data_IF_018216932457
#
_entry.id   IF_018216932457
#
_cell.length_a   1.000
_cell.length_b   1.000
_cell.length_c   1.000
_cell.angle_alpha   90.00
_cell.angle_beta   90.00
_cell.angle_gamma   90.00
#
_symmetry.space_group_name_H-M   'P 1'
#
loop_
_entity.id
_entity.type
_entity.pdbx_description
1 polymer ?
#
# COMPACT_ATOMS: atom_id res chain seq x y z
N UNK A 1 -3.96 -17.90 -5.72
CA UNK A 1 -5.39 -17.93 -6.31
C UNK A 1 -5.40 -16.86 -7.07
N UNK A 2 -6.05 -16.21 -7.73
CA UNK A 2 -6.45 -15.52 -8.87
C UNK A 2 -7.02 -13.65 -8.17
N UNK A 3 -5.93 -12.74 -8.14
CA UNK A 3 -5.73 -11.34 -7.44
C UNK A 3 -7.51 -11.00 -7.88
N UNK A 4 -8.04 -10.80 -6.94
CA UNK A 4 -9.31 -9.31 -7.47
C UNK A 4 -9.22 -8.56 -8.55
N UNK A 5 -9.73 -8.32 -9.68
CA UNK A 5 -9.85 -7.06 -10.63
C UNK A 5 -9.29 -5.74 -9.98
N UNK A 6 -9.99 -5.28 -9.08
CA UNK A 6 -9.69 -4.47 -8.29
C UNK A 6 -8.47 -4.41 -7.70
N UNK A 7 -7.82 -4.95 -6.95
CA UNK A 7 -6.76 -4.88 -6.55
C UNK A 7 -5.61 -4.83 -7.91
N UNK A 8 -5.74 -5.86 -9.38
CA UNK A 8 -4.90 -5.33 -10.47
C UNK A 8 -4.74 -4.14 -10.60
N UNK A 9 -6.23 -3.31 -11.28
CA UNK A 9 -6.16 -2.12 -11.27
C UNK A 9 -5.09 -1.00 -10.31
N UNK A 10 -5.48 -1.00 -9.00
CA UNK A 10 -5.00 -0.47 -7.63
C UNK A 10 -3.26 -0.43 -7.96
N UNK A 11 -2.98 -1.99 -8.57
CA UNK A 11 -1.46 -2.10 -8.67
C UNK A 11 -1.09 -1.44 -9.90
N UNK A 12 -1.45 -1.69 -10.80
CA UNK A 12 -1.19 -0.91 -12.09
C UNK A 12 -1.05 0.19 -12.47
N UNK A 13 -2.44 0.72 -11.72
CA UNK A 13 -1.74 2.60 -11.43
C UNK A 13 -1.00 2.98 -10.47
N UNK A 14 -0.39 1.86 -9.47
CA UNK A 14 0.85 1.88 -8.35
C UNK A 14 2.10 1.54 -9.09
N UNK A 15 2.24 1.18 -9.89
CA UNK A 15 3.35 0.51 -11.03
C UNK A 15 3.53 1.75 -12.00
N UNK A 16 2.74 2.34 -12.24
CA UNK A 16 2.74 3.26 -13.25
C UNK A 16 3.20 4.90 -12.72
N UNK A 17 2.81 4.80 -11.07
CA UNK A 17 2.72 6.42 -10.88
C UNK A 17 4.38 6.28 -10.43
N UNK A 18 5.06 4.80 -10.01
CA UNK A 18 6.21 4.54 -9.70
C UNK A 18 7.61 5.32 -10.74
N UNK A 19 6.81 5.22 -12.33
CA UNK A 19 7.67 5.51 -13.13
C UNK A 19 7.44 7.15 -13.90
N UNK A 20 6.40 7.18 -13.06
CA UNK A 20 5.80 9.14 -13.57
C UNK A 20 6.89 9.84 -12.35
N UNK A 21 7.09 9.46 -11.42
CA UNK A 21 8.54 9.94 -10.49
C UNK A 21 9.44 9.99 -11.09
N UNK A 22 9.60 11.42 -11.98
CA UNK A 22 11.15 11.61 -12.94
C UNK A 22 12.44 11.35 -12.06
N UNK A 23 13.09 10.93 -12.31
CA UNK A 23 14.33 10.93 -11.97
C UNK A 23 14.92 12.39 -12.45
N UNK A 24 14.88 13.43 -11.05
CA UNK A 24 15.63 14.64 -10.95
C UNK A 24 16.86 14.77 -11.72
N UNK A 25 16.84 15.28 -13.10
CA UNK A 25 18.29 15.54 -14.10
C UNK A 25 18.08 16.62 -13.78
N UNK A 26 19.00 17.03 -12.46
CA UNK A 26 19.93 18.40 -12.61
C UNK A 26 21.44 18.09 -13.39
N UNK A 27 21.29 19.28 -13.75
CA UNK A 27 22.65 18.63 -14.54
C UNK A 27 23.75 20.43 -14.57
N UNK A 28 24.49 20.44 -13.77
CA UNK A 28 25.37 21.29 -13.60
C UNK A 28 26.46 21.51 -14.65
N UNK A 29 26.20 21.65 -15.82
CA UNK A 29 26.75 22.11 -16.90
C UNK A 29 26.13 22.33 -18.48
N UNK A 30 26.23 23.32 -18.60
CA UNK A 30 25.91 24.44 -20.34
C UNK A 30 25.64 23.45 -21.44
N UNK A 31 26.77 21.81 -21.59
CA UNK A 31 26.97 21.58 -22.35
C UNK A 31 25.76 19.55 -22.20
N UNK A 32 24.50 19.79 -21.73
CA UNK A 32 23.99 18.84 -21.44
C UNK A 32 22.61 19.40 -22.08
N UNK A 33 22.17 18.75 -23.32
CA UNK A 33 21.05 19.19 -24.16
C UNK A 33 19.87 18.71 -23.37
N UNK A 34 19.38 19.20 -22.48
CA UNK A 34 18.19 19.15 -21.53
C UNK A 34 17.08 19.09 -22.82
N UNK A 35 16.92 19.36 -23.94
CA UNK A 35 15.71 19.11 -25.02
C UNK A 35 16.32 17.47 -25.52
N UNK A 36 17.06 17.06 -25.96
CA UNK A 36 16.97 15.97 -26.05
C UNK A 36 16.95 15.05 -24.83
N UNK A 37 17.33 15.34 -23.47
CA UNK A 37 16.62 13.94 -22.09
C UNK A 37 15.31 14.19 -22.50
N UNK A 38 14.93 15.15 -22.50
CA UNK A 38 13.06 15.48 -22.30
C UNK A 38 12.75 14.47 -23.24
N UNK A 39 13.15 14.76 -24.92
CA UNK A 39 12.33 13.58 -25.89
C UNK A 39 13.28 12.10 -25.25
N UNK A 40 14.22 11.65 -24.54
CA UNK A 40 13.94 10.72 -24.26
C UNK A 40 12.96 9.73 -22.83
N UNK A 41 12.78 11.13 -21.92
CA UNK A 41 11.82 10.87 -21.30
C UNK A 41 10.23 10.55 -21.29
N UNK A 42 9.71 11.36 -22.75
CA UNK A 42 8.80 11.28 -23.34
C UNK A 42 8.63 10.11 -24.21
N UNK A 43 9.50 9.40 -24.67
CA UNK A 43 9.73 8.08 -25.19
C UNK A 43 9.76 6.86 -24.15
N UNK A 44 9.84 6.81 -22.77
CA UNK A 44 9.85 6.32 -21.53
C UNK A 44 8.45 6.36 -20.93
N UNK A 45 7.53 7.51 -21.36
CA UNK A 45 6.16 7.07 -20.87
C UNK A 45 5.41 6.07 -20.64
N UNK A 46 5.60 4.66 -20.20
CA UNK A 46 5.34 3.47 -20.74
C UNK A 46 4.03 3.89 -19.84
N UNK A 47 3.94 4.33 -19.06
CA UNK A 47 2.41 4.66 -18.24
C UNK A 47 1.62 5.34 -18.88
N UNK A 48 1.67 6.30 -19.92
CA UNK A 48 0.36 6.83 -20.43
C UNK A 48 -0.36 6.22 -21.92
N UNK A 49 -0.74 5.10 -21.40
CA UNK A 49 -1.12 4.08 -21.97
C UNK A 49 -2.57 3.98 -21.24
N UNK A 50 -3.62 3.30 -22.43
CA UNK A 50 -5.07 2.76 -21.82
C UNK A 50 -4.80 1.70 -20.51
N UNK A 51 -3.85 0.87 -21.21
CA UNK A 51 -3.69 -0.62 -20.33
C UNK A 51 -3.40 -0.37 -18.71
N UNK A 52 -2.94 0.95 -18.24
CA UNK A 52 -2.91 1.25 -16.98
C UNK A 52 -4.65 1.52 -16.36
N UNK A 53 -5.55 1.37 -16.81
CA UNK A 53 -6.71 1.58 -16.48
C UNK A 53 -7.35 0.28 -17.36
N UNK A 54 -7.23 -0.49 -18.27
CA UNK A 54 -7.28 -1.56 -18.62
C UNK A 54 -8.54 -2.46 -17.52
N UNK A 55 -7.78 -2.86 -16.74
CA UNK A 55 -8.70 -3.54 -15.28
C UNK A 55 -9.68 -2.50 -14.29
N UNK A 56 -9.94 -1.73 -14.91
CA UNK A 56 -11.19 -0.29 -14.01
C UNK A 56 -12.46 -0.90 -14.24
N UNK A 57 -13.44 -1.11 -13.40
CA UNK A 57 -14.81 -1.48 -13.17
C UNK A 57 -15.28 -0.81 -12.05
N UNK A 58 -16.15 0.21 -12.55
CA UNK A 58 -17.00 1.13 -11.47
C UNK A 58 -17.75 0.02 -10.31
N UNK A 59 -17.74 -1.35 -10.43
CA UNK A 59 -18.92 -2.15 -9.46
C UNK A 59 -17.64 -2.68 -8.62
N UNK A 60 -16.53 -2.89 -8.90
CA UNK A 60 -15.31 -3.04 -7.76
C UNK A 60 -14.82 -1.66 -6.88
N UNK A 61 -16.07 -0.69 -7.46
CA UNK A 61 -15.74 0.12 -6.46
C UNK A 61 -17.05 0.76 -5.92
N UNK A 62 -18.11 -0.16 -5.65
CA UNK A 62 -19.45 0.08 -5.44
C UNK A 62 -19.87 0.30 -3.52
N UNK A 63 -18.41 -0.15 -3.06
CA UNK A 63 -18.29 -0.40 -1.76
C UNK A 63 -18.06 1.00 -1.08
N UNK A 64 -17.39 2.10 -1.80
CA UNK A 64 -16.98 3.03 -1.98
C UNK A 64 -17.96 4.27 -1.67
N UNK A 65 -17.62 5.57 -1.31
CA UNK A 65 -19.11 6.24 -0.71
C UNK A 65 -18.98 7.18 -2.41
N UNK A 66 -20.15 7.47 -2.46
CA UNK A 66 -20.55 7.68 -3.94
C UNK A 66 -20.03 8.86 -4.85
N UNK A 67 -19.51 9.97 -4.34
CA UNK A 67 -18.73 11.05 -4.60
C UNK A 67 -17.70 10.51 -4.80
N UNK A 68 -17.01 9.24 -4.19
CA UNK A 68 -15.56 9.35 -4.08
C UNK A 68 -15.50 8.10 -5.96
N UNK A 69 -16.80 7.45 -5.83
CA UNK A 69 -16.70 6.54 -7.46
C UNK A 69 -16.68 7.34 -8.56
N UNK A 70 -18.04 8.66 -8.17
CA UNK A 70 -18.15 9.35 -9.44
C UNK A 70 -17.07 9.94 -9.70
N UNK A 71 -16.62 10.35 -8.69
CA UNK A 71 -14.62 11.18 -8.82
C UNK A 71 -13.75 10.10 -9.35
N UNK A 72 -13.39 8.93 -9.02
CA UNK A 72 -12.67 7.84 -9.20
C UNK A 72 -13.17 7.87 -11.16
N UNK A 73 -14.65 7.50 -10.86
CA UNK A 73 -14.60 7.39 -12.59
C UNK A 73 -14.40 8.21 -13.91
N UNK A 74 -14.97 9.60 -13.19
CA UNK A 74 -14.18 10.75 -13.95
C UNK A 74 -12.89 10.38 -14.28
N UNK A 75 -11.93 10.48 -13.33
CA UNK A 75 -10.34 10.85 -12.95
C UNK A 75 -9.70 9.15 -14.80
N UNK A 76 -10.89 8.26 -14.26
CA UNK A 76 -10.45 7.26 -15.33
C UNK A 76 -10.51 7.40 -16.48
N UNK A 77 -12.03 8.30 -16.92
CA UNK A 77 -12.41 8.52 -18.38
C UNK A 77 -11.48 9.17 -18.89
N UNK A 78 -11.02 10.51 -18.47
CA UNK A 78 -10.27 11.72 -18.72
C UNK A 78 -9.26 10.99 -18.93
N UNK A 79 -8.43 10.28 -18.23
CA UNK A 79 -6.98 9.57 -18.26
C UNK A 79 -6.98 8.93 -19.51
N UNK A 80 -7.94 8.18 -19.95
CA UNK A 80 -8.24 6.57 -21.04
C UNK A 80 -8.34 7.73 -21.96
N UNK A 81 -8.86 8.77 -22.25
CA UNK A 81 -9.18 9.58 -23.16
C UNK A 81 -8.17 10.27 -24.04
N UNK A 82 -7.28 10.87 -23.08
CA UNK A 82 -5.25 11.07 -23.61
C UNK A 82 -4.87 9.78 -23.78
N UNK A 83 -4.91 8.71 -23.06
CA UNK A 83 -4.16 7.79 -23.18
C UNK A 83 -4.12 7.50 -25.02
N UNK A 84 -5.73 6.96 -25.00
CA UNK A 84 -6.15 6.68 -26.25
C UNK A 84 -5.65 7.41 -27.58
N UNK A 85 -5.65 8.26 -27.51
CA UNK A 85 -4.69 9.38 -28.50
C UNK A 85 -3.41 9.48 -28.95
N UNK A 86 -2.40 7.97 -27.84
CA UNK A 86 -1.07 8.37 -28.31
C UNK A 86 -0.89 6.84 -28.88
N UNK A 87 -0.47 6.92 -30.26
CA UNK A 87 0.02 5.52 -30.84
C UNK A 87 0.53 4.64 -30.23
N UNK A 88 0.64 3.40 -30.02
CA UNK A 88 1.26 2.22 -29.75
C UNK A 88 2.70 2.47 -30.19
N UNK A 89 2.95 2.50 -30.97
CA UNK A 89 4.24 2.61 -32.31
C UNK A 89 4.80 3.92 -31.91
N UNK A 90 4.21 5.05 -31.25
CA UNK A 90 4.75 6.23 -31.52
C UNK A 90 5.03 6.79 -29.95
N UNK A 91 5.98 7.85 -30.27
CA UNK A 91 5.98 8.57 -28.55
C UNK A 91 5.10 9.60 -28.60
N UNK A 92 4.52 9.93 -27.51
CA UNK A 92 3.40 11.22 -27.12
C UNK A 92 4.49 12.27 -27.48
N UNK A 93 3.29 13.33 -27.77
CA UNK A 93 3.47 14.51 -27.78
C UNK A 93 3.95 15.36 -26.61
N UNK A 94 4.49 16.49 -26.68
CA UNK A 94 4.43 17.21 -25.40
C UNK A 94 3.70 17.32 -24.38
N UNK A 95 2.28 18.10 -25.65
CA UNK A 95 1.15 17.92 -24.93
C UNK A 95 0.27 16.90 -24.22
N UNK A 96 0.18 16.13 -24.98
CA UNK A 96 0.05 14.86 -24.58
C UNK A 96 0.35 14.06 -23.63
N UNK A 97 1.98 14.73 -23.27
CA UNK A 97 2.76 14.20 -22.27
C UNK A 97 2.29 14.96 -21.04
N UNK A 98 1.61 16.39 -21.16
CA UNK A 98 1.56 17.30 -20.34
C UNK A 98 0.60 17.65 -19.62
N UNK A 99 -0.86 16.83 -20.48
CA UNK A 99 -1.83 16.77 -20.12
C UNK A 99 -2.32 15.11 -19.32
N UNK A 100 -1.54 14.42 -20.29
CA UNK A 100 -1.20 13.10 -19.38
C UNK A 100 -1.04 13.00 -17.78
N UNK A 101 -0.06 13.73 -17.67
CA UNK A 101 0.72 13.58 -16.42
C UNK A 101 -0.22 14.45 -15.27
N UNK A 102 -0.85 15.58 -15.83
CA UNK A 102 -2.07 16.19 -15.00
C UNK A 102 -3.06 14.94 -14.72
N UNK A 103 -3.53 14.64 -15.91
CA UNK A 103 -4.56 13.37 -15.30
C UNK A 103 -4.20 11.80 -14.41
N UNK A 104 -3.56 11.46 -15.09
CA UNK A 104 -2.39 10.51 -14.42
C UNK A 104 -2.05 11.00 -12.83
N UNK A 105 -1.80 12.11 -12.10
CA UNK A 105 -1.82 12.57 -10.97
C UNK A 105 -3.21 12.70 -10.47
N UNK A 106 -4.28 13.29 -10.81
CA UNK A 106 -5.70 13.32 -10.53
C UNK A 106 -6.07 11.89 -10.26
N UNK A 107 -5.90 10.89 -11.13
CA UNK A 107 -5.99 9.79 -10.75
C UNK A 107 -5.55 8.99 -9.35
N UNK A 108 -4.26 9.21 -9.44
CA UNK A 108 -3.52 9.11 -8.56
C UNK A 108 -4.20 9.34 -7.16
N UNK A 109 -4.34 10.75 -7.29
CA UNK A 109 -5.27 11.61 -5.91
C UNK A 109 -5.84 10.52 -5.35
N UNK A 110 -7.01 10.85 -6.33
CA UNK A 110 -8.41 10.32 -6.20
C UNK A 110 -8.53 8.40 -5.78
N UNK A 111 -7.38 7.77 -6.24
CA UNK A 111 -7.11 6.81 -6.00
C UNK A 111 -6.33 6.08 -5.24
N UNK A 112 -5.55 7.30 -4.77
CA UNK A 112 -4.65 6.95 -3.70
C UNK A 112 -5.32 7.38 -1.79
N UNK A 113 -6.35 8.66 -2.24
CA UNK A 113 -7.38 8.64 -1.36
C UNK A 113 -8.33 7.66 -0.68
N UNK A 114 -9.15 7.10 -1.87
CA UNK A 114 -9.69 5.69 -1.60
C UNK A 114 -9.01 4.54 -1.04
N UNK A 115 -7.89 4.36 -1.32
CA UNK A 115 -7.15 3.09 -0.32
C UNK A 115 -6.65 3.35 0.87
N UNK A 116 -6.36 4.96 0.97
CA UNK A 116 -5.84 4.95 2.13
C UNK A 116 -7.22 5.06 3.13
N UNK A 117 -8.09 5.14 2.92
CA UNK A 117 -9.33 5.12 3.86
C UNK A 117 -9.59 3.54 4.31
N UNK A 118 -9.67 2.91 3.18
CA UNK A 118 -9.40 1.82 3.27
C UNK A 118 -8.76 0.99 4.54
N UNK A 119 -7.34 1.43 4.10
CA UNK A 119 -6.09 1.18 4.94
C UNK A 119 -6.09 1.48 6.40
N UNK A 120 -6.64 2.77 6.69
CA UNK A 120 -6.23 3.10 7.89
C UNK A 120 -7.79 2.58 8.50
N UNK A 121 -8.90 2.10 7.66
CA UNK A 121 -9.57 1.15 8.85
C UNK A 121 -9.57 0.11 9.00
N UNK A 122 -8.69 -0.72 8.25
CA UNK A 122 -8.46 -1.97 7.96
C UNK A 122 -7.49 -1.82 9.48
N UNK A 123 -6.26 -0.66 9.61
CA UNK A 123 -5.70 -1.06 10.39
C UNK A 123 -6.19 -0.14 12.14
N UNK A 124 -6.94 0.39 12.09
CA UNK A 124 -7.76 0.60 13.25
C UNK A 124 -8.35 -0.83 13.47
N UNK A 125 -9.32 -1.80 13.07
CA UNK A 125 -9.85 -2.68 13.41
C UNK A 125 -9.15 -3.68 13.87
N UNK A 126 -8.07 -4.02 13.28
CA UNK A 126 -6.62 -4.97 13.83
C UNK A 126 -5.97 -4.05 15.50
N UNK A 127 -5.66 -3.07 15.15
CA UNK A 127 -5.10 -2.45 16.75
C UNK A 127 -6.36 -2.64 17.91
N UNK A 128 -7.87 -2.20 17.42
CA UNK A 128 -8.78 -2.23 17.88
C UNK A 128 -9.10 -3.65 18.82
N UNK A 129 -8.56 -4.47 18.02
CA UNK A 129 -8.35 -6.26 18.63
C UNK A 129 -7.81 -6.27 19.13
N UNK A 130 -6.70 -6.06 18.71
CA UNK A 130 -5.33 -6.17 20.04
C UNK A 130 -5.22 -5.53 21.24
N UNK A 131 -6.03 -4.35 21.40
CA UNK A 131 -6.25 -3.77 22.40
C UNK A 131 -7.25 -4.04 23.03
N UNK A 132 -8.31 -4.37 22.52
CA UNK A 132 -9.03 -5.35 23.19
C UNK A 132 -9.04 -6.57 24.07
N UNK A 133 -7.92 -7.51 23.12
CA UNK A 133 -7.36 -8.82 23.46
C UNK A 133 -6.31 -8.66 24.98
N UNK A 134 -5.47 -7.50 24.53
CA UNK A 134 -4.54 -7.46 25.82
C UNK A 134 -5.31 -6.81 26.52
N UNK A 135 -6.30 -5.63 26.95
CA UNK A 135 -6.81 -5.07 27.92
C UNK A 135 -7.75 -6.84 28.60
N UNK A 136 -8.34 -8.01 27.96
CA UNK A 136 -8.43 -8.94 28.43
C UNK A 136 -7.77 -10.03 29.19
N UNK A 137 -6.41 -9.75 28.85
CA UNK A 137 -5.60 -10.36 29.61
C UNK A 137 -4.72 -9.92 30.51
N UNK A 138 -5.45 -8.50 30.78
CA UNK A 138 -5.23 -7.27 32.15
C UNK A 138 -3.28 -7.26 31.28
N UNK A 139 -3.02 -6.82 30.54
CA UNK A 139 -1.83 -5.88 29.73
C UNK A 139 -2.51 -4.73 29.95
N UNK A 140 -1.69 -3.35 29.93
CA UNK A 140 -1.74 -2.04 29.48
C UNK A 140 -1.04 -1.96 27.74
N UNK A 141 -2.10 -1.19 27.07
CA UNK A 141 -1.69 -1.05 25.78
C UNK A 141 -1.26 0.67 25.70
N UNK A 142 -1.15 0.91 24.75
CA UNK A 142 -0.69 2.60 24.55
C UNK A 142 -0.58 2.78 22.70
N UNK A 143 -0.92 3.47 21.96
CA UNK A 143 -1.19 4.04 20.91
C UNK A 143 0.14 5.36 20.54
N UNK A 144 0.85 5.07 19.55
CA UNK A 144 2.24 5.96 19.57
C UNK A 144 2.25 6.15 17.75
N UNK A 145 1.96 7.90 17.34
CA UNK A 145 1.83 7.79 15.81
C UNK A 145 3.43 7.89 15.40
N UNK A 146 3.26 7.08 13.60
CA UNK A 146 4.48 7.26 13.13
C UNK A 146 3.85 7.47 11.70
N UNK A 147 5.17 8.07 10.98
CA UNK A 147 4.51 8.34 9.60
C UNK A 147 5.20 7.38 8.86
N UNK A 148 4.28 6.88 7.44
CA UNK A 148 4.46 5.78 6.12
C UNK A 148 4.33 6.55 4.95
N UNK A 149 5.29 6.52 4.23
CA UNK A 149 5.20 6.72 3.01
C UNK A 149 4.91 5.67 1.94
N UNK A 150 4.31 6.06 0.97
CA UNK A 150 3.78 4.82 -0.24
C UNK A 150 3.56 5.50 -1.35
N UNK A 151 4.23 4.54 -2.58
CA UNK A 151 4.18 5.42 -3.73
C UNK A 151 2.27 6.02 -4.66
N UNK A 152 2.04 5.40 -4.21
CA UNK A 152 0.29 5.35 -4.56
C UNK A 152 -0.41 6.43 -3.53
N UNK A 153 -0.02 6.27 -2.24
CA UNK A 153 -1.07 7.16 -0.78
C UNK A 153 -0.50 8.43 -0.55
N UNK A 154 0.79 7.99 -0.69
CA UNK A 154 1.80 9.49 -0.40
C UNK A 154 2.03 9.20 0.99
N UNK A 155 2.17 10.14 2.14
CA UNK A 155 2.59 10.25 3.23
C UNK A 155 1.68 10.81 4.28
N UNK A 156 1.31 9.53 5.38
CA UNK A 156 0.11 9.69 6.11
C UNK A 156 0.86 9.16 7.41
N UNK A 157 -0.13 9.23 8.37
CA UNK A 157 0.14 9.02 9.85
C UNK A 157 -1.13 7.41 10.37
N UNK A 158 0.08 7.06 10.96
CA UNK A 158 -0.83 5.54 11.65
C UNK A 158 -0.47 5.39 12.96
N UNK A 159 -0.82 5.33 13.89
CA UNK A 159 -1.09 4.54 15.16
C UNK A 159 -0.10 3.02 15.05
N UNK A 160 0.77 2.83 15.88
CA UNK A 160 1.64 2.22 16.64
C UNK A 160 1.41 1.76 18.04
N UNK A 161 0.75 0.34 18.19
CA UNK A 161 -0.06 0.05 19.32
C UNK A 161 1.42 -0.77 20.03
N UNK A 162 1.71 -0.15 21.53
CA UNK A 162 2.85 -0.90 22.50
C UNK A 162 2.20 -1.07 23.46
N UNK A 163 2.11 -2.45 23.38
CA UNK A 163 1.36 -3.18 24.55
C UNK A 163 2.67 -4.08 25.98
N UNK A 164 2.87 -3.69 26.61
CA UNK A 164 3.15 -3.73 28.23
C UNK A 164 2.33 -5.22 28.66
N UNK A 165 3.41 -6.52 28.56
CA UNK A 165 2.80 -7.90 29.45
C UNK A 165 3.66 -8.06 29.76
N UNK A 166 3.89 -8.12 30.75
CA UNK A 166 4.97 -7.60 31.85
C UNK A 166 5.68 -8.94 32.35
N UNK A 167 7.07 -8.94 32.01
CA UNK A 167 8.23 -7.92 32.00
C UNK A 167 8.66 -7.28 30.56
N UNK A 168 7.97 -7.72 29.81
CA UNK A 168 8.30 -7.53 28.13
C UNK A 168 7.58 -6.03 27.51
N UNK A 169 7.55 -5.60 26.93
CA UNK A 169 7.21 -5.14 25.58
C UNK A 169 6.61 -4.94 24.30
N UNK A 170 6.23 -5.10 24.27
CA UNK A 170 5.63 -5.91 22.52
C UNK A 170 5.09 -4.74 21.92
N UNK A 171 5.49 -4.61 20.15
CA UNK A 171 5.69 -3.43 19.42
C UNK A 171 4.57 -3.93 18.35
N UNK A 172 3.46 -3.61 18.11
CA UNK A 172 2.55 -3.87 16.89
C UNK A 172 2.31 -2.53 15.79
N UNK A 173 3.32 -2.98 15.11
CA UNK A 173 3.35 -2.01 14.09
C UNK A 173 3.02 -2.11 12.61
N UNK A 174 1.88 -1.02 12.11
CA UNK A 174 1.50 -0.94 10.84
C UNK A 174 2.46 -0.85 9.89
N UNK A 175 3.33 -1.57 9.02
CA UNK A 175 4.08 -1.70 7.87
C UNK A 175 3.75 -0.82 6.51
N UNK A 176 2.91 -1.40 5.54
CA UNK A 176 2.62 -1.32 4.71
C UNK A 176 1.27 -1.56 4.06
N UNK A 177 0.61 -1.16 3.22
CA UNK A 177 -0.73 -1.52 2.72
C UNK A 177 -0.02 -2.24 1.40
N UNK A 178 1.17 -1.97 0.91
CA UNK A 178 1.31 -2.57 -0.83
C UNK A 178 2.43 -3.36 -0.69
N UNK A 179 2.10 -4.85 0.31
CA UNK A 179 3.31 -5.82 0.30
C UNK A 179 2.93 -6.91 -0.93
N UNK A 180 4.08 -7.84 -1.46
CA UNK A 180 4.28 -8.58 -2.26
C UNK A 180 3.30 -9.78 -1.45
N UNK A 181 2.22 -10.09 -2.32
CA UNK A 181 1.50 -11.13 -2.03
C UNK A 181 -0.13 -11.01 -0.93
N UNK A 182 0.28 -9.46 -0.90
CA UNK A 182 -1.32 -9.41 0.14
C UNK A 182 -1.51 -8.00 -0.10
N UNK A 183 -2.44 -7.33 1.01
CA UNK A 183 -2.93 -6.13 0.76
C UNK A 183 -2.62 -5.71 2.31
N UNK A 184 -1.94 -5.47 2.84
CA UNK A 184 -1.55 -4.82 4.25
C UNK A 184 -0.43 -5.89 4.78
N UNK A 185 0.27 -5.30 5.76
CA UNK A 185 1.06 -5.95 6.81
C UNK A 185 1.18 -4.98 8.11
N UNK A 186 1.55 -5.90 9.75
CA UNK A 186 1.75 -5.50 10.51
C UNK A 186 2.96 -6.38 11.10
N UNK A 187 4.44 -5.76 11.55
CA UNK A 187 5.26 -6.57 12.42
C UNK A 187 4.53 -6.96 14.18
N UNK A 188 5.02 -7.98 14.45
CA UNK A 188 4.63 -7.90 16.08
C UNK A 188 6.22 -8.08 16.58
N UNK A 189 6.56 -7.33 17.58
CA UNK A 189 7.69 -7.30 18.22
C UNK A 189 7.64 -7.52 19.59
N UNK A 190 8.98 -8.01 20.01
CA UNK A 190 9.19 -7.93 21.14
C UNK A 190 10.35 -7.35 21.50
N UNK A 191 10.35 -6.96 22.94
CA UNK A 191 11.63 -5.96 23.47
C UNK A 191 12.11 -6.92 24.71
N UNK A 192 13.24 -7.14 24.96
CA UNK A 192 14.66 -6.73 24.34
C UNK A 192 15.53 -7.35 23.17
N UNK A 193 14.83 -8.71 22.72
CA UNK A 193 15.76 -9.40 22.02
C UNK A 193 15.30 -9.08 20.53
N UNK A 194 14.30 -7.84 20.11
CA UNK A 194 13.55 -8.02 18.91
C UNK A 194 13.52 -9.27 17.83
N UNK A 195 12.53 -10.03 18.24
CA UNK A 195 12.09 -10.86 17.44
C UNK A 195 10.95 -10.35 17.02
N UNK A 196 10.45 -11.46 16.06
CA UNK A 196 9.62 -10.51 15.22
C UNK A 196 8.39 -12.00 14.56
N UNK A 197 7.43 -11.41 14.87
CA UNK A 197 6.18 -12.36 13.92
C UNK A 197 5.66 -11.25 12.81
N UNK A 198 5.43 -11.18 11.70
CA UNK A 198 4.62 -10.61 10.87
C UNK A 198 2.99 -11.32 10.38
N UNK A 199 2.62 -10.17 10.63
CA UNK A 199 0.69 -10.56 10.20
C UNK A 199 0.51 -9.86 8.69
N UNK A 200 -0.24 -10.40 8.17
CA UNK A 200 -0.37 -10.17 6.88
C UNK A 200 -2.18 -10.14 6.55
N UNK A 201 -2.94 -8.95 5.57
CA UNK A 201 -3.68 -9.21 5.06
C UNK A 201 -3.50 -9.66 3.33
N UNK A 202 -4.35 -11.12 2.91
CA UNK A 202 -4.92 -11.58 2.02
C UNK A 202 -5.84 -10.68 0.86
N UNK A 203 -5.46 -10.99 -0.43
CA UNK A 203 -6.39 -10.63 -1.00
C UNK A 203 -8.02 -10.80 -0.73
N UNK A 204 -8.53 -11.42 -0.12
CA UNK A 204 -9.71 -11.64 0.29
C UNK A 204 -10.07 -10.56 1.62
N UNK A 205 -9.50 -9.83 1.95
CA UNK A 205 -9.65 -8.87 3.14
C UNK A 205 -9.63 -9.59 4.18
N UNK A 206 -9.13 -11.01 4.66
CA UNK A 206 -8.89 -11.66 5.82
C UNK A 206 -7.60 -10.99 6.05
N UNK A 207 -7.20 -11.59 7.72
CA UNK A 207 -5.48 -11.13 8.27
C UNK A 207 -5.40 -12.84 8.56
N UNK A 208 -3.61 -13.02 8.75
CA UNK A 208 -3.21 -13.78 8.65
C UNK A 208 -2.14 -13.71 9.27
N UNK A 209 -1.46 -14.37 10.39
CA UNK A 209 -0.26 -14.57 11.38
C UNK A 209 0.46 -15.35 10.72
N UNK A 210 1.69 -15.54 11.19
CA UNK A 210 2.89 -16.77 10.98
C UNK A 210 3.27 -16.77 12.50
N UNK A 211 2.72 -17.89 12.69
CA UNK A 211 2.99 -18.70 14.02
C UNK A 211 4.24 -19.50 13.42
N UNK A 212 5.00 -20.41 14.67
CA UNK A 212 6.48 -20.46 14.56
C UNK A 212 7.83 -19.71 14.39
N UNK A 213 7.59 -18.70 14.58
CA UNK A 213 8.63 -17.78 15.02
C UNK A 213 10.10 -18.23 14.91
N UNK A 214 10.78 -17.82 13.82
CA UNK A 214 12.24 -18.24 13.94
C UNK A 214 12.53 -19.38 12.38
N UNK A 215 11.75 -20.03 12.44
CA UNK A 215 11.25 -20.93 10.94
C UNK A 215 11.28 -20.18 9.77
N UNK A 216 11.28 -18.80 9.98
CA UNK A 216 10.90 -18.22 8.45
C UNK A 216 10.03 -18.22 7.80
N UNK A 217 9.47 -17.68 6.88
CA UNK A 217 7.65 -17.09 6.23
C UNK A 217 7.76 -18.25 5.77
N UNK A 218 8.65 -19.30 4.80
CA UNK A 218 8.21 -19.93 3.98
C UNK A 218 8.02 -21.95 4.90
N UNK A 219 8.46 -21.15 6.36
CA UNK A 219 7.83 -22.70 6.99
C UNK A 219 6.94 -22.27 8.64
N UNK A 220 6.56 -21.16 8.57
CA UNK A 220 5.68 -21.07 9.58
C UNK A 220 4.66 -21.67 9.60
N UNK A 221 3.47 -22.14 10.62
CA UNK A 221 1.93 -22.06 10.06
C UNK A 221 1.72 -20.84 9.78
N UNK A 222 0.87 -20.86 8.93
CA UNK A 222 -0.07 -19.52 8.79
C UNK A 222 -1.32 -19.93 9.15
N UNK A 223 -1.79 -18.43 10.12
CA UNK A 223 -3.10 -18.97 10.75
C UNK A 223 -4.14 -17.41 10.76
N UNK A 224 -4.91 -18.03 10.61
CA UNK A 224 -5.98 -16.90 10.34
C UNK A 224 -6.14 -15.98 11.81
N UNK A 225 -6.15 -14.46 11.47
CA UNK A 225 -6.16 -13.36 12.38
C UNK A 225 -7.19 -13.97 13.66
N UNK A 226 -7.09 -13.97 14.57
CA UNK A 226 -8.15 -14.04 16.24
C UNK A 226 -7.15 -14.01 16.99
N UNK A 227 -7.99 -14.15 18.30
CA UNK A 227 -8.14 -14.01 20.14
C UNK A 227 -6.80 -15.41 20.18
N UNK A 228 -6.68 -16.36 19.83
CA UNK A 228 -6.45 -17.59 20.08
C UNK A 228 -4.54 -17.25 19.52
N UNK A 229 -4.45 -17.13 18.21
CA UNK A 229 -3.35 -16.93 17.19
C UNK A 229 -2.94 -15.33 18.02
N UNK A 230 -3.50 -14.14 18.21
CA UNK A 230 -3.01 -13.30 19.06
C UNK A 230 -2.27 -13.83 20.38
N UNK A 231 -2.90 -14.65 21.21
CA UNK A 231 -1.70 -14.88 22.23
C UNK A 231 -0.97 -15.93 22.59
N UNK A 232 -1.00 -16.68 20.80
CA UNK A 232 0.06 -17.61 20.35
C UNK A 232 1.19 -17.16 20.25
N UNK A 233 1.22 -15.91 19.10
CA UNK A 233 2.10 -14.93 19.14
C UNK A 233 3.25 -14.34 20.17
N UNK A 234 2.27 -14.08 21.46
CA UNK A 234 3.03 -13.48 22.28
C UNK A 234 3.96 -14.37 23.08
N UNK A 235 3.11 -16.14 23.28
CA UNK A 235 3.97 -17.19 24.23
C UNK A 235 5.26 -17.34 23.35
N UNK A 236 4.46 -17.81 21.66
CA UNK A 236 6.14 -17.89 20.95
C UNK A 236 7.19 -16.52 21.18
N UNK A 237 6.83 -15.28 20.91
CA UNK A 237 8.03 -14.46 21.06
C UNK A 237 8.73 -14.09 22.08
N UNK A 238 7.84 -14.41 23.45
CA UNK A 238 8.16 -14.66 24.79
C UNK A 238 9.14 -15.85 24.88
N UNK A 239 9.17 -16.61 24.44
CA UNK A 239 10.13 -17.99 24.52
C UNK A 239 12.00 -17.65 23.96
N UNK A 240 11.61 -16.20 23.53
CA UNK A 240 12.90 -15.87 23.07
C UNK A 240 13.64 -14.54 23.95
N UNK A 241 13.22 -14.37 25.52
CA UNK A 241 13.38 -13.56 25.92
C UNK A 241 13.70 -14.43 27.45
#
# INVERSE_FOLDING_TARGET
>A
MQRPRREEFILDVRRSARTLLKPNIEADSEVVDTDAISRILYRAAIWLTPKVVEHYDPEDFASCHEEQQSRLHLAVEEFRKIASQVPSDQAATIDQFMEGTERFRDLINVLGGIVLDEWLHAIGTVEDQAEDWAAEAGWRSRRVNKEISESLIGTYTVPQLLIYAEPNLYVFDPLARFIPGGQGSFDLAIQPSYHTTSLYRDDSGMWFVHLDVGNGVSHGKRVEWGKDAFYECFNELRAFV
#
